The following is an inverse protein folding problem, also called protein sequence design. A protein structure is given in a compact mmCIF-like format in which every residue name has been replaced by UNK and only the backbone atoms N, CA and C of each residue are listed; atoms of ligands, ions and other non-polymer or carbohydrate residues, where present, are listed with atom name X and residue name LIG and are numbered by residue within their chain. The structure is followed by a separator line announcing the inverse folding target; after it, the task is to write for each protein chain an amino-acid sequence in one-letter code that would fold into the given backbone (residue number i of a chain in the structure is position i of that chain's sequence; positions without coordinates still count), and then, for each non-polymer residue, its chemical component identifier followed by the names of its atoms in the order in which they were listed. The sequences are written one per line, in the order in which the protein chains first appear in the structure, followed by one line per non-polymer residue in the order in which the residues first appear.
data_IF_998052630000
#
_entry.id   IF_998052630000
#
_cell.length_a   1.000
_cell.length_b   1.000
_cell.length_c   1.000
_cell.angle_alpha   90.00
_cell.angle_beta   90.00
_cell.angle_gamma   90.00
#
_symmetry.space_group_name_H-M   'P 1'
#
loop_
_entity.id
_entity.type
_entity.pdbx_description
1 polymer ?
#
# COMPACT_ATOMS: atom_id res chain seq x y z
N UNK A 1 37.30 20.10 -27.42
CA UNK A 1 35.78 20.00 -27.51
C UNK A 1 35.79 18.81 -27.80
N UNK A 2 34.75 18.14 -26.31
CA UNK A 2 34.99 16.65 -26.04
C UNK A 2 33.49 16.66 -26.27
N UNK A 3 32.93 15.88 -27.08
CA UNK A 3 31.95 15.21 -27.71
C UNK A 3 31.87 14.26 -26.36
N UNK A 4 31.04 13.98 -25.32
CA UNK A 4 30.15 13.70 -24.80
C UNK A 4 29.40 12.61 -25.13
N UNK A 5 29.61 11.35 -26.01
CA UNK A 5 28.52 10.59 -26.27
C UNK A 5 28.41 9.79 -24.77
N UNK A 6 26.96 10.39 -24.25
CA UNK A 6 26.38 9.84 -23.56
C UNK A 6 25.71 8.27 -23.78
N UNK A 7 26.45 6.84 -23.39
CA UNK A 7 26.41 5.53 -23.63
C UNK A 7 24.84 5.16 -23.14
N UNK A 8 24.02 4.74 -24.40
CA UNK A 8 22.95 3.76 -23.81
C UNK A 8 23.04 2.97 -22.85
N UNK A 9 22.42 2.95 -21.69
CA UNK A 9 22.03 1.76 -20.93
C UNK A 9 21.56 1.89 -19.93
N UNK A 10 19.90 1.93 -20.41
CA UNK A 10 18.79 1.74 -19.92
C UNK A 10 18.49 0.60 -19.20
N UNK A 11 19.21 0.18 -17.58
CA UNK A 11 18.93 -0.71 -16.82
C UNK A 11 18.07 -1.04 -15.62
N UNK A 12 16.68 -0.76 -15.46
CA UNK A 12 16.34 -0.80 -14.37
C UNK A 12 14.69 -1.27 -14.48
N UNK A 13 14.27 -2.09 -13.39
CA UNK A 13 13.37 -3.12 -13.10
C UNK A 13 13.13 -4.05 -14.27
N UNK A 14 14.69 -4.15 -14.48
CA UNK A 14 15.27 -5.86 -14.97
C UNK A 14 15.59 -6.60 -13.80
N UNK A 15 15.52 -6.38 -12.52
CA UNK A 15 16.47 -7.10 -11.85
C UNK A 15 15.14 -7.76 -10.49
N UNK A 16 14.22 -6.66 -10.15
CA UNK A 16 13.06 -7.66 -9.60
C UNK A 16 13.00 -8.46 -10.51
N UNK A 17 13.22 -8.82 -11.88
CA UNK A 17 12.93 -9.41 -13.39
C UNK A 17 14.32 -10.52 -13.40
N UNK A 18 15.58 -10.52 -12.52
CA UNK A 18 16.28 -11.19 -12.93
C UNK A 18 16.26 -12.25 -11.46
N UNK A 19 16.12 -11.88 -10.42
CA UNK A 19 16.18 -12.17 -8.97
C UNK A 19 15.39 -13.36 -9.06
N UNK A 20 14.03 -13.26 -9.58
CA UNK A 20 12.78 -14.06 -10.05
C UNK A 20 12.97 -15.11 -10.85
N UNK A 21 13.71 -14.82 -12.05
CA UNK A 21 13.75 -15.60 -13.11
C UNK A 21 15.29 -16.58 -13.54
N UNK A 22 16.10 -17.14 -12.53
CA UNK A 22 17.29 -17.26 -12.96
C UNK A 22 18.18 -16.89 -14.05
N UNK A 23 19.69 -17.63 -13.86
CA UNK A 23 20.50 -17.20 -14.81
C UNK A 23 20.69 -17.64 -16.26
N UNK A 24 19.35 -18.59 -16.76
CA UNK A 24 19.16 -19.30 -18.08
C UNK A 24 18.09 -18.66 -19.06
N UNK A 25 17.95 -17.49 -18.80
CA UNK A 25 17.18 -16.53 -19.63
C UNK A 25 17.82 -16.24 -20.96
N UNK A 26 18.47 -16.92 -21.73
CA UNK A 26 19.46 -16.09 -23.38
C UNK A 26 17.82 -15.48 -23.79
N UNK A 27 18.48 -14.31 -24.86
CA UNK A 27 17.81 -13.77 -25.43
C UNK A 27 17.15 -13.08 -25.16
N UNK A 28 16.98 -11.26 -24.97
CA UNK A 28 16.43 -9.97 -25.54
C UNK A 28 14.80 -10.18 -24.99
N UNK A 29 14.69 -9.26 -24.64
CA UNK A 29 13.08 -9.76 -23.61
C UNK A 29 13.06 -8.16 -22.76
N UNK A 30 13.04 -6.86 -23.11
CA UNK A 30 12.63 -5.90 -22.35
C UNK A 30 10.80 -4.96 -21.72
N UNK A 31 10.13 -5.73 -21.69
CA UNK A 31 8.70 -5.70 -21.86
C UNK A 31 8.14 -4.38 -20.34
N UNK A 32 8.91 -5.11 -18.98
CA UNK A 32 8.26 -3.97 -18.23
C UNK A 32 8.77 -3.05 -18.05
N UNK A 33 9.61 -1.93 -18.69
CA UNK A 33 10.20 -1.08 -18.28
C UNK A 33 10.26 -0.12 -19.41
N UNK A 34 10.21 -0.40 -20.70
CA UNK A 34 9.87 0.38 -22.19
C UNK A 34 9.06 1.73 -22.31
N UNK A 35 7.75 1.78 -21.69
CA UNK A 35 7.22 3.00 -20.92
C UNK A 35 8.04 4.16 -20.39
N UNK A 36 8.44 3.61 -19.09
CA UNK A 36 8.71 4.59 -17.80
C UNK A 36 10.31 5.10 -18.37
N UNK A 37 10.89 4.20 -19.16
CA UNK A 37 12.28 4.28 -19.92
C UNK A 37 12.34 5.10 -20.77
N UNK A 38 11.34 5.27 -21.34
CA UNK A 38 11.18 5.98 -22.48
C UNK A 38 10.47 7.53 -21.84
N UNK A 39 9.55 7.78 -20.60
CA UNK A 39 9.07 8.88 -19.93
C UNK A 39 10.52 9.45 -19.47
N UNK A 40 11.31 8.62 -18.94
CA UNK A 40 13.09 9.22 -18.69
C UNK A 40 13.65 9.75 -19.41
N UNK A 41 13.71 9.04 -20.56
CA UNK A 41 14.55 9.66 -21.81
C UNK A 41 13.70 11.30 -22.67
N UNK A 42 12.68 11.18 -22.78
CA UNK A 42 11.74 12.11 -23.01
C UNK A 42 11.15 13.15 -21.93
N UNK A 43 11.79 12.99 -20.71
CA UNK A 43 11.72 14.23 -19.72
C UNK A 43 10.39 14.56 -19.13
N UNK A 44 9.46 13.91 -19.31
CA UNK A 44 8.57 13.60 -18.97
C UNK A 44 8.47 14.33 -17.45
N UNK A 45 7.27 15.34 -17.06
CA UNK A 45 7.18 16.21 -16.18
C UNK A 45 5.95 15.23 -15.79
N UNK A 46 5.44 14.87 -14.19
CA UNK A 46 4.80 14.82 -13.43
C UNK A 46 3.75 15.72 -13.25
N UNK A 47 2.67 15.87 -13.25
CA UNK A 47 1.30 16.32 -12.74
C UNK A 47 1.25 16.22 -11.37
N UNK A 48 2.31 16.83 -10.36
CA UNK A 48 2.34 16.01 -8.97
C UNK A 48 1.46 16.98 -8.12
N UNK A 49 0.17 16.41 -7.61
CA UNK A 49 -0.98 16.91 -7.07
C UNK A 49 -0.69 17.47 -5.75
N UNK A 50 -1.76 17.47 -4.76
CA UNK A 50 -1.61 18.33 -3.61
C UNK A 50 -2.00 17.00 -2.43
N UNK A 51 -1.14 17.02 -1.03
CA UNK A 51 -1.28 16.38 -0.03
C UNK A 51 -2.50 15.78 0.15
N UNK A 52 -2.34 14.20 -0.20
CA UNK A 52 -3.86 13.77 0.60
C UNK A 52 -3.40 13.45 1.70
N UNK A 53 -3.79 14.47 2.68
CA UNK A 53 -4.16 14.20 4.40
C UNK A 53 -4.23 12.88 4.57
N UNK A 54 -5.64 12.51 4.23
CA UNK A 54 -5.79 11.42 4.90
C UNK A 54 -4.79 9.48 4.48
N UNK A 55 -4.17 9.80 3.52
CA UNK A 55 -2.90 9.23 3.62
C UNK A 55 -2.00 9.31 4.81
N UNK A 56 -1.85 10.20 5.05
CA UNK A 56 -1.11 10.49 6.35
C UNK A 56 -1.58 10.25 7.27
N UNK A 57 -2.50 9.98 7.45
CA UNK A 57 -3.60 8.72 9.00
C UNK A 57 -2.90 7.39 8.81
N UNK A 58 -2.04 7.29 7.96
CA UNK A 58 -2.37 5.87 7.75
C UNK A 58 -0.67 5.29 7.96
N UNK A 59 -0.31 4.26 8.21
CA UNK A 59 1.23 3.95 8.21
C UNK A 59 0.96 2.29 7.92
N UNK A 60 2.60 2.15 7.18
CA UNK A 60 2.70 0.81 6.67
C UNK A 60 2.56 -0.30 7.74
N UNK A 61 2.09 -1.25 7.16
CA UNK A 61 2.25 -2.84 7.92
C UNK A 61 1.97 -3.98 7.31
N UNK A 62 2.41 -4.90 7.51
CA UNK A 62 2.59 -6.46 6.85
C UNK A 62 1.03 -7.17 7.90
N UNK A 63 0.18 -6.72 8.34
CA UNK A 63 -1.04 -7.44 9.09
C UNK A 63 -2.12 -7.61 8.08
N UNK A 64 -1.75 -6.65 6.56
CA UNK A 64 -2.78 -6.69 5.78
C UNK A 64 -2.32 -7.30 4.24
N UNK A 65 -1.10 -7.80 4.56
CA UNK A 65 -0.34 -8.34 2.79
C UNK A 65 -1.12 -9.32 2.87
N UNK A 66 -1.34 -10.27 3.66
CA UNK A 66 -2.11 -11.68 3.16
C UNK A 66 -3.48 -11.41 3.35
N UNK A 67 -4.29 -9.93 3.37
CA UNK A 67 -5.79 -10.00 3.22
C UNK A 67 -5.99 -10.44 1.44
N UNK A 68 -6.52 -12.02 1.25
CA UNK A 68 -6.91 -12.42 0.25
C UNK A 68 -8.89 -12.23 -0.14
N UNK A 69 -9.32 -11.13 0.43
CA UNK A 69 -10.60 -11.61 0.49
C UNK A 69 -11.22 -10.19 0.06
N UNK A 70 -12.83 -10.23 -0.14
CA UNK A 70 -13.40 -9.07 -0.97
C UNK A 70 -12.93 -8.07 -1.84
N UNK A 71 -13.02 -7.30 -1.86
CA UNK A 71 -12.04 -5.71 -2.15
C UNK A 71 -10.79 -5.81 -2.63
N UNK A 72 -10.31 -6.69 -1.59
CA UNK A 72 -8.22 -6.41 -1.56
C UNK A 72 -7.91 -7.67 -2.33
N UNK A 73 -8.63 -8.56 -3.10
CA UNK A 73 -8.10 -9.89 -4.09
C UNK A 73 -7.60 -8.92 -4.96
N UNK A 74 -6.45 -9.98 -5.38
CA UNK A 74 -6.35 -9.14 -6.86
C UNK A 74 -6.83 -10.89 -8.11
N UNK A 75 -6.46 -10.53 -8.79
CA UNK A 75 -7.67 -11.02 -10.11
C UNK A 75 -6.99 -12.18 -10.36
N UNK A 76 -5.02 -11.92 -10.52
CA UNK A 76 -4.43 -13.49 -10.30
C UNK A 76 -4.92 -14.80 -9.63
N UNK A 77 -5.47 -14.30 -7.73
CA UNK A 77 -5.37 -14.83 -7.08
C UNK A 77 -6.82 -15.56 -7.20
N UNK A 78 -7.35 -15.37 -7.65
CA UNK A 78 -8.36 -15.89 -8.35
C UNK A 78 -8.79 -17.38 -9.01
N UNK A 79 -7.69 -17.16 -9.32
CA UNK A 79 -7.78 -18.37 -11.09
C UNK A 79 -8.62 -17.95 -12.01
N UNK A 80 -9.93 -17.19 -12.11
CA UNK A 80 -10.85 -17.00 -12.75
C UNK A 80 -10.93 -15.52 -13.56
N UNK A 81 -9.69 -15.12 -13.89
CA UNK A 81 -9.59 -14.06 -14.81
C UNK A 81 -9.85 -14.56 -16.00
N UNK A 82 -10.76 -13.32 -16.85
CA UNK A 82 -10.89 -13.66 -18.30
C UNK A 82 -10.09 -13.38 -19.08
N UNK A 83 -8.62 -13.39 -18.82
CA UNK A 83 -7.81 -12.91 -19.15
C UNK A 83 -7.07 -14.39 -19.68
N UNK A 84 -5.81 -14.53 -20.70
CA UNK A 84 -4.86 -15.73 -20.83
C UNK A 84 -4.62 -16.27 -19.34
N UNK A 85 -4.88 -17.18 -19.02
CA UNK A 85 -3.78 -17.57 -17.76
C UNK A 85 -2.94 -17.79 -17.81
N UNK A 86 -2.98 -16.55 -16.81
CA UNK A 86 -1.36 -16.28 -15.86
C UNK A 86 -1.40 -16.53 -14.71
N UNK A 87 -0.95 -17.51 -14.05
CA UNK A 87 0.03 -17.80 -12.56
C UNK A 87 0.57 -16.64 -12.58
N UNK A 88 0.56 -16.09 -11.10
CA UNK A 88 1.92 -15.44 -10.10
C UNK A 88 3.26 -15.00 -11.28
N UNK A 89 3.26 -16.67 -11.43
CA UNK A 89 4.69 -16.94 -12.63
C UNK A 89 4.69 -16.64 -14.24
N UNK A 90 3.48 -16.36 -14.08
CA UNK A 90 2.97 -16.09 -15.71
C UNK A 90 3.04 -14.43 -15.91
N UNK A 91 2.42 -13.84 -14.70
CA UNK A 91 2.29 -12.29 -14.69
C UNK A 91 3.97 -11.94 -15.14
N UNK A 92 4.69 -12.86 -14.22
CA UNK A 92 6.01 -12.41 -13.79
C UNK A 92 6.57 -12.50 -14.76
N UNK A 93 6.56 -13.77 -15.40
CA UNK A 93 7.67 -13.95 -16.93
C UNK A 93 7.87 -14.07 -18.10
N UNK A 94 6.28 -13.22 -18.96
CA UNK A 94 5.81 -13.01 -20.33
C UNK A 94 5.39 -11.71 -20.33
N UNK A 95 6.13 -10.68 -21.01
CA UNK A 95 6.01 -9.62 -21.59
C UNK A 95 4.44 -9.97 -22.76
N UNK A 96 3.24 -9.25 -22.75
CA UNK A 96 2.34 -9.43 -22.87
C UNK A 96 2.47 -8.64 -24.90
N UNK A 97 2.33 -9.50 -25.98
CA UNK A 97 2.76 -8.63 -26.77
C UNK A 97 1.37 -7.59 -27.68
N UNK A 98 0.41 -7.69 -26.82
CA UNK A 98 -0.30 -7.06 -27.18
C UNK A 98 -0.40 -5.38 -26.61
N UNK A 99 1.13 -5.09 -25.57
CA UNK A 99 1.14 -4.34 -24.89
C UNK A 99 2.57 -3.45 -25.32
N UNK A 100 3.24 -3.92 -26.16
CA UNK A 100 4.30 -3.76 -26.34
C UNK A 100 4.46 -3.20 -28.36
N UNK A 101 2.96 -2.98 -28.69
CA UNK A 101 2.75 -2.18 -29.63
C UNK A 101 3.16 -0.49 -29.20
N UNK A 102 3.50 0.24 -30.61
CA UNK A 102 3.76 1.56 -30.45
C UNK A 102 2.59 2.35 -29.53
N UNK A 103 1.59 2.01 -30.01
CA UNK A 103 -0.08 3.03 -29.52
C UNK A 103 -0.18 2.40 -28.14
N UNK A 104 0.17 0.80 -27.48
CA UNK A 104 0.08 0.47 -25.94
C UNK A 104 0.96 1.18 -25.34
N UNK A 105 2.22 1.76 -25.77
CA UNK A 105 3.03 2.14 -24.99
C UNK A 105 2.93 3.57 -24.88
N UNK A 106 2.62 4.40 -25.96
CA UNK A 106 2.05 5.71 -25.88
C UNK A 106 0.77 5.90 -24.96
N UNK A 107 -0.37 4.78 -24.77
CA UNK A 107 -1.14 4.88 -24.08
C UNK A 107 -0.47 4.71 -22.37
N UNK A 108 0.43 3.79 -22.33
CA UNK A 108 1.06 3.31 -20.77
C UNK A 108 1.76 4.76 -20.53
N UNK A 109 2.24 5.27 -21.44
CA UNK A 109 3.11 6.53 -20.93
C UNK A 109 2.18 7.75 -20.67
N UNK A 110 0.63 7.54 -21.25
CA UNK A 110 -0.38 8.48 -21.08
C UNK A 110 -0.79 8.54 -19.57
N UNK A 111 -0.55 7.00 -19.25
CA UNK A 111 -1.55 6.90 -18.30
C UNK A 111 -0.24 7.41 -16.82
N UNK A 112 1.17 7.63 -16.83
CA UNK A 112 2.09 7.76 -15.99
C UNK A 112 1.76 9.23 -15.64
N UNK A 113 1.29 10.00 -16.79
CA UNK A 113 0.92 11.62 -16.05
C UNK A 113 -0.69 12.02 -15.96
N UNK A 114 -1.65 10.51 -15.90
CA UNK A 114 -2.92 10.49 -15.48
C UNK A 114 -3.22 11.02 -14.21
N UNK A 115 -3.73 12.25 -13.62
CA UNK A 115 -4.24 12.57 -12.49
C UNK A 115 -4.38 11.52 -11.29
N UNK A 116 -5.04 11.27 -12.01
CA UNK A 116 -5.72 10.01 -11.00
C UNK A 116 -5.04 8.99 -10.43
N UNK A 117 -3.86 8.24 -11.42
CA UNK A 117 -2.66 7.50 -11.28
C UNK A 117 -1.66 8.16 -10.51
N UNK A 118 -1.26 9.66 -10.70
CA UNK A 118 -0.61 10.16 -9.77
C UNK A 118 -0.83 10.16 -8.19
N UNK A 119 -2.48 10.31 -8.51
CA UNK A 119 -3.07 10.33 -6.70
C UNK A 119 -3.02 9.17 -6.28
N UNK A 120 -3.31 8.16 -7.21
CA UNK A 120 -3.45 6.69 -6.59
C UNK A 120 -1.73 6.62 -6.26
N UNK A 121 -0.83 6.71 -6.82
CA UNK A 121 0.80 6.39 -6.28
C UNK A 121 1.38 7.39 -5.36
N UNK A 122 0.69 8.69 -5.30
CA UNK A 122 1.52 9.51 -4.20
C UNK A 122 1.01 9.50 -2.82
N UNK A 123 -0.18 8.61 -2.57
CA UNK A 123 -0.94 8.64 -1.14
C UNK A 123 0.42 7.50 -0.52
N UNK A 124 0.94 6.53 -1.28
CA UNK A 124 2.28 5.68 -0.72
C UNK A 124 3.24 6.42 -0.25
N UNK A 125 3.63 7.87 -0.90
CA UNK A 125 4.63 8.54 -0.22
C UNK A 125 4.14 9.55 1.00
N UNK A 126 2.87 9.99 0.88
CA UNK A 126 1.78 10.67 2.08
C UNK A 126 1.64 10.11 2.97
N UNK A 127 2.06 8.63 3.28
CA UNK A 127 2.07 7.85 4.17
C UNK A 127 3.41 7.76 4.98
N UNK A 128 4.20 7.99 4.41
CA UNK A 128 5.81 7.72 4.92
C UNK A 128 5.98 9.20 5.58
N UNK A 129 6.50 8.90 6.95
CA UNK A 129 7.56 9.51 8.14
C UNK A 129 8.75 10.06 7.15
N UNK A 130 8.74 11.18 6.66
CA UNK A 130 10.11 11.01 5.57
C UNK A 130 10.61 12.34 6.72
N UNK A 131 12.25 11.98 6.79
CA UNK A 131 13.45 12.59 7.43
C UNK A 131 13.07 14.25 7.39
N UNK A 132 13.83 15.34 7.28
CA UNK A 132 14.06 16.32 7.41
C UNK A 132 14.08 17.19 5.99
N UNK A 133 14.92 16.30 5.25
CA UNK A 133 15.76 16.76 3.95
C UNK A 133 14.31 16.47 3.14
N UNK A 134 12.86 15.61 3.51
CA UNK A 134 11.90 15.28 2.63
C UNK A 134 12.25 14.27 1.59
N UNK A 135 13.05 13.67 1.79
CA UNK A 135 13.20 12.16 0.77
C UNK A 135 13.34 10.84 1.67
N UNK A 136 12.86 10.12 0.75
CA UNK A 136 12.89 8.79 1.13
C UNK A 136 14.62 8.09 0.66
N UNK A 137 15.26 7.79 2.43
CA UNK A 137 15.80 6.59 2.24
C UNK A 137 15.92 5.06 2.46
N UNK A 138 17.42 4.65 1.98
CA UNK A 138 17.43 3.03 1.86
C UNK A 138 16.29 2.28 2.79
N UNK A 139 16.58 2.52 4.23
CA UNK A 139 15.80 2.00 4.75
C UNK A 139 14.54 2.01 5.00
N UNK A 140 13.67 3.28 4.42
CA UNK A 140 12.58 3.16 4.25
C UNK A 140 12.05 3.05 3.13
N UNK A 141 12.75 2.72 2.06
CA UNK A 141 12.92 2.03 0.79
C UNK A 141 12.62 0.69 0.87
N UNK A 142 13.79 -0.20 1.73
CA UNK A 142 13.77 -1.33 1.92
C UNK A 142 12.06 -1.96 2.80
N UNK A 143 11.66 -1.18 3.32
CA UNK A 143 10.73 -1.47 4.60
C UNK A 143 9.06 -1.36 3.69
N UNK A 144 9.16 -0.62 2.43
CA UNK A 144 8.01 -0.37 1.59
C UNK A 144 8.30 -1.59 0.80
N UNK A 145 9.17 -1.77 0.44
CA UNK A 145 10.19 -2.77 -0.94
C UNK A 145 9.23 -3.89 -0.56
N UNK A 146 9.92 -4.64 1.19
CA UNK A 146 9.14 -5.38 1.59
C UNK A 146 7.75 -6.15 1.57
N UNK A 147 6.89 -5.35 2.05
CA UNK A 147 5.61 -5.11 2.22
C UNK A 147 4.84 -5.11 0.44
N UNK A 148 5.31 -4.64 -0.48
CA UNK A 148 4.39 -4.54 -1.60
C UNK A 148 5.45 -6.29 -2.21
N UNK A 149 6.48 -6.37 -1.71
CA UNK A 149 7.03 -8.28 -2.69
C UNK A 149 6.24 -8.98 -1.68
N UNK A 150 5.97 -8.83 -0.32
CA UNK A 150 4.82 -9.80 0.21
C UNK A 150 3.51 -9.77 -0.28
N UNK A 151 2.86 -8.75 -0.62
CA UNK A 151 2.07 -8.76 -0.91
C UNK A 151 1.88 -9.29 -2.40
N UNK A 152 2.62 -9.40 -3.09
CA UNK A 152 2.21 -9.68 -4.53
C UNK A 152 3.29 -10.42 -4.67
N UNK A 153 4.29 -11.14 -4.53
CA UNK A 153 4.96 -12.42 -4.33
C UNK A 153 5.38 -13.10 -3.11
N UNK A 154 4.58 -13.38 -2.24
CA UNK A 154 4.44 -13.83 -0.82
C UNK A 154 5.57 -14.92 -0.70
N UNK A 155 5.37 -15.93 -2.11
CA UNK A 155 6.79 -17.01 -2.27
C UNK A 155 8.12 -16.94 -2.44
N UNK A 156 8.28 -14.97 -2.89
CA UNK A 156 9.88 -15.01 -2.68
C UNK A 156 10.57 -14.83 -1.22
N UNK A 157 11.66 -15.47 -1.33
CA UNK A 157 12.61 -15.74 0.25
C UNK A 157 12.91 -14.35 0.97
N UNK A 158 13.71 -14.31 2.16
CA UNK A 158 14.02 -13.35 1.84
C UNK A 158 15.70 -12.74 1.39
N UNK A 159 16.05 -13.47 1.42
CA UNK A 159 17.62 -13.51 0.49
C UNK A 159 17.55 -13.22 -1.11
N UNK A 160 16.41 -13.43 -1.39
CA UNK A 160 16.51 -13.18 -2.85
C UNK A 160 15.87 -11.54 -2.91
N UNK A 161 14.48 -11.30 -2.40
CA UNK A 161 13.72 -10.26 -1.74
C UNK A 161 15.01 -9.08 -1.15
N UNK A 162 16.24 -9.42 -0.92
CA UNK A 162 16.87 -8.00 -0.30
C UNK A 162 17.58 -7.24 -1.73
N UNK A 163 18.52 -8.77 -2.50
CA UNK A 163 19.44 -8.90 -3.65
C UNK A 163 18.21 -7.67 -4.69
N UNK A 164 17.09 -8.27 -4.71
CA UNK A 164 16.07 -7.18 -5.97
C UNK A 164 15.94 -6.05 -5.32
N UNK A 165 16.04 -5.62 -3.92
CA UNK A 165 15.23 -4.41 -3.19
C UNK A 165 16.30 -3.60 -3.41
N UNK A 166 17.76 -4.04 -3.22
CA UNK A 166 18.98 -3.39 -3.73
C UNK A 166 19.11 -2.96 -4.80
N UNK A 167 19.14 -3.91 -5.72
CA UNK A 167 19.33 -2.92 -7.23
C UNK A 167 17.93 -2.25 -7.42
N UNK A 168 17.03 -2.69 -6.96
CA UNK A 168 15.79 -1.31 -7.44
C UNK A 168 16.08 -0.18 -6.64
N UNK A 169 16.57 -0.22 -5.57
CA UNK A 169 17.13 1.14 -5.05
C UNK A 169 18.11 2.06 -5.61
N UNK A 170 18.92 1.09 -6.13
CA UNK A 170 20.14 1.79 -6.85
C UNK A 170 19.75 2.74 -8.23
N UNK A 171 18.53 2.65 -8.71
CA UNK A 171 18.39 2.22 -9.79
C UNK A 171 17.15 3.47 -9.69
N UNK A 172 16.32 3.36 -9.16
CA UNK A 172 15.14 4.13 -8.90
C UNK A 172 16.15 5.50 -8.00
N UNK A 173 17.39 5.53 -7.49
CA UNK A 173 17.79 6.41 -7.29
C UNK A 173 18.00 7.19 -8.37
N UNK A 174 18.37 6.92 -9.62
CA UNK A 174 18.99 7.57 -10.89
C UNK A 174 19.75 8.35 -10.27
N UNK A 175 21.11 7.68 -9.70
CA UNK A 175 22.16 8.18 -9.72
C UNK A 175 22.33 9.23 -8.19
N UNK A 176 21.35 9.43 -7.77
CA UNK A 176 21.25 10.34 -6.47
C UNK A 176 21.40 9.40 -5.17
N UNK A 177 21.61 10.16 -3.91
CA UNK A 177 21.72 9.80 -2.36
C UNK A 177 20.06 8.81 -2.29
N UNK A 178 19.01 9.77 -2.52
CA UNK A 178 17.87 9.54 -1.79
C UNK A 178 16.89 9.39 -2.96
N UNK A 179 15.89 9.25 -2.51
CA UNK A 179 14.52 9.14 -3.98
C UNK A 179 13.65 10.19 -3.17
N UNK A 180 12.83 10.80 -4.31
CA UNK A 180 11.71 12.18 -4.42
C UNK A 180 11.01 11.45 -4.50
N UNK A 181 9.60 12.32 -4.27
CA UNK A 181 8.47 12.19 -4.79
C UNK A 181 8.21 11.93 -6.33
N UNK A 182 9.00 12.59 -7.06
CA UNK A 182 8.52 12.23 -8.29
C UNK A 182 8.86 10.91 -9.25
N UNK A 183 10.35 10.57 -8.15
CA UNK A 183 10.66 9.07 -8.46
C UNK A 183 10.46 8.03 -7.86
N UNK A 184 9.21 8.12 -6.22
CA UNK A 184 8.72 7.70 -5.97
C UNK A 184 7.25 7.30 -6.34
N UNK A 185 6.38 7.69 -7.48
CA UNK A 185 5.51 7.88 -8.03
C UNK A 185 6.04 6.76 -9.20
N UNK A 186 7.04 7.29 -9.76
CA UNK A 186 7.49 6.34 -11.17
C UNK A 186 7.60 4.82 -10.59
N UNK A 187 8.66 4.40 -9.57
CA UNK A 187 8.47 3.12 -9.06
C UNK A 187 7.34 2.94 -8.55
N UNK A 188 6.58 2.85 -7.83
CA UNK A 188 5.06 2.81 -8.03
C UNK A 188 4.36 2.38 -9.11
N UNK A 189 4.16 3.02 -10.16
CA UNK A 189 3.65 3.16 -11.50
C UNK A 189 4.36 2.05 -12.43
N UNK A 190 5.90 1.95 -12.12
CA UNK A 190 6.62 0.46 -12.56
C UNK A 190 5.68 -0.94 -12.22
N UNK A 191 5.57 -1.08 -11.07
CA UNK A 191 4.86 -2.27 -10.32
C UNK A 191 3.44 -2.29 -10.94
N UNK A 192 2.56 -1.02 -11.12
CA UNK A 192 1.47 -1.26 -11.52
C UNK A 192 1.32 -1.11 -12.78
N UNK A 193 2.18 -1.00 -13.75
CA UNK A 193 2.62 -1.33 -15.49
C UNK A 193 3.21 -3.25 -15.25
N UNK A 194 3.83 -3.05 -14.46
CA UNK A 194 4.17 -4.88 -14.59
C UNK A 194 2.74 -6.00 -14.28
N UNK A 195 1.96 -5.13 -13.29
CA UNK A 195 1.04 -6.26 -12.63
C UNK A 195 -0.17 -6.33 -13.18
N UNK A 196 -0.48 -4.97 -14.14
CA UNK A 196 -1.69 -4.76 -14.71
C UNK A 196 -1.52 -5.22 -16.23
N UNK A 197 -2.48 -6.19 -16.70
CA UNK A 197 -2.92 -6.65 -17.93
C UNK A 197 -3.93 -6.01 -18.52
N UNK A 198 -3.00 -4.74 -18.95
CA UNK A 198 -4.26 -3.40 -19.30
C UNK A 198 -3.82 -2.33 -19.98
N UNK A 199 -4.10 -1.25 -20.67
CA UNK A 199 -3.81 -0.15 -20.77
C UNK A 199 -4.90 0.99 -20.50
N UNK A 200 -5.92 0.75 -19.48
CA UNK A 200 -6.86 1.27 -19.23
C UNK A 200 -6.82 1.41 -17.91
N UNK A 201 -6.93 3.22 -17.37
CA UNK A 201 -6.46 4.08 -16.51
C UNK A 201 -7.05 3.53 -15.26
N UNK A 202 -8.46 3.08 -15.00
CA UNK A 202 -9.47 2.64 -14.22
C UNK A 202 -8.33 1.35 -13.74
N UNK A 203 -8.22 0.57 -14.33
CA UNK A 203 -7.57 -1.08 -13.89
C UNK A 203 -6.38 -0.80 -13.09
N UNK A 204 -5.35 0.08 -13.16
CA UNK A 204 -4.33 1.30 -12.57
C UNK A 204 -4.99 1.11 -11.68
N UNK A 205 -5.57 2.04 -11.56
CA UNK A 205 -5.67 2.92 -10.12
C UNK A 205 -6.47 1.80 -9.27
N UNK A 206 -7.42 0.94 -9.51
CA UNK A 206 -8.15 -0.06 -8.89
C UNK A 206 -6.19 -0.88 -8.28
N UNK A 207 -5.32 -1.47 -9.08
CA UNK A 207 -4.44 -2.42 -8.79
C UNK A 207 -3.79 -1.42 -7.54
N UNK A 208 -3.52 -0.13 -7.76
CA UNK A 208 -2.72 0.35 -6.74
C UNK A 208 -3.22 0.57 -5.67
N UNK A 209 -5.13 1.10 -5.38
CA UNK A 209 -5.66 0.88 -4.43
C UNK A 209 -5.65 -0.01 -3.49
N UNK A 210 -5.65 -1.55 -4.11
CA UNK A 210 -5.62 -2.62 -3.65
C UNK A 210 -4.37 -2.60 -2.95
N UNK A 211 -3.29 -2.42 -3.69
CA UNK A 211 -1.88 -2.61 -3.38
C UNK A 211 -1.53 -2.05 -2.26
N UNK A 212 -2.35 -0.64 -1.55
CA UNK A 212 -1.88 0.29 -0.96
C UNK A 212 -2.89 -0.23 0.70
N UNK A 213 -3.84 -1.01 0.30
CA UNK A 213 -4.94 -1.56 1.94
C UNK A 213 -4.10 -2.41 2.02
N UNK A 214 -3.46 -3.21 0.99
CA UNK A 214 -2.26 -4.64 1.33
C UNK A 214 -1.55 -4.29 2.13
N UNK A 215 -0.87 -2.93 2.28
CA UNK A 215 0.66 -2.40 3.03
C UNK A 215 -0.02 -1.53 3.93
N UNK A 216 -0.70 -0.77 4.26
CA UNK A 216 -1.12 -0.14 5.20
C UNK A 216 -2.53 -0.39 5.93
N UNK A 217 -2.27 0.49 6.90
CA UNK A 217 -3.65 0.49 7.74
C UNK A 217 -3.87 2.07 8.41
N UNK A 218 -4.98 2.25 9.32
CA UNK A 218 -5.24 3.42 9.63
C UNK A 218 -4.33 3.61 10.57
N UNK A 219 -3.77 4.79 10.67
CA UNK A 219 -2.94 5.09 12.40
C UNK A 219 -4.11 5.17 13.25
N UNK A 220 -4.12 4.34 14.20
CA UNK A 220 -5.29 4.07 15.33
C UNK A 220 -4.90 5.70 16.30
N UNK A 221 -5.30 7.00 16.26
CA UNK A 221 -5.54 8.20 17.00
C UNK A 221 -5.65 7.68 18.15
N UNK A 222 -5.39 8.15 19.16
CA UNK A 222 -5.57 8.32 20.85
C UNK A 222 -6.98 8.58 20.92
N UNK A 223 -7.54 9.26 20.28
CA UNK A 223 -9.05 9.77 20.21
C UNK A 223 -9.58 8.81 19.98
N UNK A 224 -9.61 7.87 18.77
CA UNK A 224 -10.13 6.80 18.44
C UNK A 224 -10.44 5.46 19.60
N UNK A 225 -9.30 5.29 20.37
CA UNK A 225 -9.13 4.48 21.76
C UNK A 225 -9.99 5.09 22.75
N UNK A 226 -10.60 5.87 22.94
CA UNK A 226 -11.68 6.73 23.80
C UNK A 226 -12.71 6.76 22.97
N UNK A 227 -13.08 7.16 22.21
CA UNK A 227 -14.57 6.83 22.01
C UNK A 227 -14.64 5.59 21.40
N UNK A 228 -13.56 4.57 21.47
CA UNK A 228 -14.66 3.30 20.95
C UNK A 228 -14.67 2.96 22.72
N UNK A 229 -13.89 2.83 23.67
CA UNK A 229 -14.07 2.96 25.39
C UNK A 229 -15.36 3.51 25.68
N UNK A 230 -15.57 4.17 25.66
CA UNK A 230 -16.81 5.51 25.74
C UNK A 230 -18.24 4.90 25.23
N UNK A 231 -17.78 3.60 23.48
CA UNK A 231 -19.02 3.18 23.32
C UNK A 231 -19.38 1.98 23.68
N UNK A 232 -18.50 1.37 23.80
CA UNK A 232 -18.01 -0.10 24.84
C UNK A 232 -19.06 0.04 26.58
N UNK A 233 -18.72 1.46 27.13
CA UNK A 233 -19.03 1.38 28.46
C UNK A 233 -20.58 1.44 28.37
N UNK A 234 -20.90 2.74 27.41
CA UNK A 234 -22.46 3.04 27.10
C UNK A 234 -23.22 1.01 26.80
N UNK A 235 -22.47 0.54 25.55
CA UNK A 235 -23.30 -0.75 25.56
C UNK A 235 -23.38 -1.50 27.06
N UNK A 236 -21.98 -1.55 27.67
CA UNK A 236 -22.26 -2.58 28.60
C UNK A 236 -23.19 -1.78 30.47
N UNK A 237 -22.71 -0.48 30.07
CA UNK A 237 -24.03 0.51 31.12
C UNK A 237 -25.13 0.18 30.24
N UNK A 238 -26.16 -0.07 29.57
CA UNK A 238 -26.97 0.14 28.89
C UNK A 238 -27.86 -0.78 28.99
N UNK A 239 -26.88 -2.35 29.35
CA UNK A 239 -27.65 -4.26 30.07
C UNK A 239 -27.63 -4.41 31.27
N UNK A 240 -27.33 -2.98 32.00
CA UNK A 240 -27.63 -3.40 33.36
C UNK A 240 -28.79 -2.91 34.21
N UNK A 241 -29.96 -2.52 33.86
CA UNK A 241 -30.80 -2.16 34.30
C UNK A 241 -32.43 -2.32 33.56
N UNK A 242 -33.38 -3.34 34.02
CA UNK A 242 -34.27 -3.38 34.69
C UNK A 242 -34.52 -4.77 35.35
N UNK A 243 -34.03 -5.17 36.48
CA UNK A 243 -35.10 -6.07 37.59
C UNK A 243 -35.37 -5.29 38.93
N UNK A 244 -36.46 -4.38 38.94
CA UNK A 244 -37.07 -3.72 40.20
C UNK A 244 -38.01 -5.11 40.73
N UNK A 245 -37.29 -6.10 42.01
CA UNK A 245 -38.31 -7.08 42.61
C UNK A 245 -38.96 -5.71 43.73
N UNK A 246 -40.22 -5.66 43.58
CA UNK A 246 -40.85 -5.32 44.69
C UNK A 246 -40.52 -6.12 45.82
N UNK A 247 -40.16 -5.08 46.62
CA UNK A 247 -39.69 -5.35 47.93
C UNK A 247 -40.72 -4.48 48.94
N UNK A 248 -42.17 -5.18 49.66
CA UNK A 248 -42.39 -4.37 50.48
C UNK A 248 -42.08 -3.51 51.89
N UNK A 249 -42.07 -1.98 52.00
CA UNK A 249 -41.50 -1.67 53.44
C UNK A 249 -42.16 -1.52 54.04
N UNK A 250 -42.14 -2.54 55.28
CA UNK A 250 -42.42 -2.36 56.66
C UNK A 250 -41.08 -1.73 57.12
N UNK A 251 -40.52 -0.97 57.90
CA UNK A 251 -41.20 -0.43 59.31
C UNK A 251 -40.80 -0.64 60.32
N UNK A 252 -39.02 -0.04 60.25
CA UNK A 252 -38.46 0.33 61.93
C UNK A 252 -38.53 1.45 61.93
N UNK A 253 -39.01 1.12 62.98
CA UNK A 253 -39.31 2.53 64.64
C UNK A 253 -38.13 1.89 65.42
N UNK A 254 -37.21 2.96 66.06
CA UNK A 254 -36.14 3.11 66.85
C UNK A 254 -36.97 3.50 67.71
N UNK A 255 -36.64 2.51 69.26
CA UNK A 255 -37.32 2.87 70.31
C UNK A 255 -35.96 4.18 71.24
N UNK A 256 -36.48 4.82 71.64
CA UNK A 256 -35.41 5.62 72.99
C UNK A 256 -36.56 5.77 73.91
N UNK A 257 -36.57 4.81 75.33
CA UNK A 257 -37.25 5.14 76.77
C UNK A 257 -36.29 6.31 77.17
N UNK A 258 -37.82 7.41 77.90
CA UNK A 258 -37.39 7.25 79.44
C UNK A 258 -38.46 8.39 79.89
N UNK A 259 -39.03 7.29 81.20
CA UNK A 259 -40.12 8.44 81.98
C UNK A 259 -40.78 8.06 81.79
N UNK A 260 -42.29 7.72 82.88
CA UNK A 260 -42.14 7.68 84.60
C UNK A 260 -43.47 7.96 84.64
N UNK A 261 -43.85 7.25 85.96
CA UNK A 261 -44.93 6.99 87.23
C UNK A 261 -46.03 5.81 86.62
N UNK A 262 -46.45 5.29 87.41
CA UNK A 262 -46.98 4.53 88.75
C UNK A 262 -48.24 5.48 88.46
N UNK A 263 -49.23 4.53 88.93
CA UNK A 263 -50.02 4.59 90.03
C UNK A 263 -51.51 4.23 90.05
N UNK A 264 -52.26 3.06 90.42
CA UNK A 264 -53.61 2.03 90.34
C UNK A 264 -53.66 1.84 89.35
#
# INVERSE_FOLDING_TARGET
MVEHSIAEDSVSVRNIQRALWGEDGGSDRKSGSEALHLAVKLGVALPLTQRDDRAAEHMYTDENVHRFDGLDRFDWETGSGTGPRRSAAAYRQVGDPRYETPEALQRRLALLRAPSIVRACRQFWDTLRLDEDGTMHRGQYMEVHRLLTAALAPEMDEAEWREAAEEDYTDDQRGHTSINLARSIMSIFEVADLWTDSVEEWQYVCFINKLYRRVTKPRVSRKSLWSQAAAAAAVHGANGGVARVAGTKLGGGRGSGSQGASVL
#
